data_IF_704849701796
#
_entry.id   IF_704849701796
#
_cell.length_a   1.000
_cell.length_b   1.000
_cell.length_c   1.000
_cell.angle_alpha   90.00
_cell.angle_beta   90.00
_cell.angle_gamma   90.00
#
_symmetry.space_group_name_H-M   'P 1'
#
loop_
_entity.id
_entity.type
_entity.pdbx_description
1 polymer ?
#
# COMPACT_ATOMS: atom_id res chain seq x y z
N UNK A 1 -10.30 7.54 12.33
CA UNK A 1 -9.51 5.92 12.71
C UNK A 1 -8.34 5.68 11.60
N UNK A 2 -7.50 4.71 12.46
CA UNK A 2 -6.11 4.60 11.60
C UNK A 2 -6.24 3.17 10.92
N UNK A 3 -5.73 2.96 9.90
CA UNK A 3 -6.00 1.71 9.22
C UNK A 3 -4.37 1.13 8.97
N UNK A 4 -3.96 -0.05 9.33
CA UNK A 4 -2.84 -0.49 8.35
C UNK A 4 -2.70 -1.35 7.55
N UNK A 5 -2.43 -1.08 6.14
CA UNK A 5 -2.07 -2.12 5.48
C UNK A 5 -0.92 -2.59 4.69
N UNK A 6 -0.93 -3.80 4.49
CA UNK A 6 0.62 -4.79 4.26
C UNK A 6 0.22 -5.53 2.80
N UNK A 7 0.86 -5.36 1.32
CA UNK A 7 0.59 -5.67 0.55
C UNK A 7 2.00 -6.43 0.44
N UNK A 8 2.47 -7.52 0.19
CA UNK A 8 3.73 -7.99 -0.20
C UNK A 8 4.21 -8.62 -1.62
N UNK A 9 3.10 -8.64 -2.49
CA UNK A 9 3.07 -8.58 -4.22
C UNK A 9 2.12 -7.47 -4.77
N UNK A 10 2.75 -7.46 -6.15
CA UNK A 10 2.01 -6.33 -6.93
C UNK A 10 0.69 -6.87 -7.69
N UNK A 11 0.12 -7.93 -7.60
CA UNK A 11 -1.71 -7.85 -7.39
C UNK A 11 -1.81 -7.71 -5.59
N UNK A 12 -1.46 -7.70 -5.21
CA UNK A 12 -1.73 -7.62 -3.39
C UNK A 12 -1.67 -6.05 -3.68
N UNK A 13 -0.54 -5.79 -3.57
CA UNK A 13 -0.68 -3.52 -4.24
C UNK A 13 -1.45 -2.75 -4.56
N UNK A 14 -2.01 -3.41 -5.84
CA UNK A 14 -2.72 -2.43 -7.05
C UNK A 14 -4.28 -2.99 -5.93
N UNK A 15 -4.83 -3.63 -5.39
CA UNK A 15 -5.74 -4.14 -4.92
C UNK A 15 -5.51 -3.36 -3.23
N UNK A 16 -4.79 -3.52 -3.05
CA UNK A 16 -4.56 -2.75 -1.35
C UNK A 16 -4.71 -1.37 -1.78
N UNK A 17 -4.45 -0.39 -2.77
CA UNK A 17 -3.85 0.73 -3.00
C UNK A 17 -5.56 0.91 -3.40
N UNK A 18 -6.76 0.63 -4.11
CA UNK A 18 -7.99 0.85 -3.84
C UNK A 18 -8.71 0.84 -2.85
N UNK A 19 -8.22 -0.26 -2.39
CA UNK A 19 -9.42 -0.07 -0.60
C UNK A 19 -8.31 0.85 0.16
N UNK A 20 -7.30 1.30 0.15
CA UNK A 20 -7.15 2.30 0.85
C UNK A 20 -7.41 3.86 0.38
N UNK A 21 -7.50 3.90 -1.04
CA UNK A 21 -8.45 5.18 -1.72
C UNK A 21 -10.01 4.78 -1.11
N UNK A 22 -10.29 3.83 -0.59
CA UNK A 22 -11.52 3.80 0.08
C UNK A 22 -12.00 4.41 1.04
N UNK A 23 -10.79 3.92 2.13
CA UNK A 23 -10.72 4.36 3.26
C UNK A 23 -10.47 5.80 3.97
N UNK A 24 -9.29 6.13 2.58
CA UNK A 24 -8.98 7.90 2.42
C UNK A 24 -10.30 8.81 2.15
N UNK A 25 -11.16 8.29 1.38
CA UNK A 25 -12.40 8.76 1.04
C UNK A 25 -13.08 9.14 2.45
N UNK A 26 -13.41 7.74 3.22
CA UNK A 26 -13.99 7.78 4.81
C UNK A 26 -13.08 8.77 5.86
N UNK A 27 -12.49 9.65 5.32
CA UNK A 27 -11.39 10.48 6.33
C UNK A 27 -10.69 9.44 7.12
N UNK A 28 -10.09 8.21 6.84
CA UNK A 28 -9.14 7.43 7.83
C UNK A 28 -8.11 8.08 7.61
N UNK A 29 -6.95 7.97 8.29
CA UNK A 29 -5.45 8.07 8.08
C UNK A 29 -4.89 6.14 7.85
N UNK A 30 -4.28 5.78 6.71
CA UNK A 30 -3.89 4.83 6.34
C UNK A 30 -2.43 4.80 6.14
N UNK A 31 -1.36 3.98 6.79
CA UNK A 31 -0.28 3.69 6.90
C UNK A 31 -0.42 2.35 6.01
N UNK A 32 0.84 2.21 5.02
CA UNK A 32 0.83 1.09 4.42
C UNK A 32 2.77 0.32 4.31
N UNK A 33 2.53 -1.02 4.06
CA UNK A 33 3.36 -1.74 3.37
C UNK A 33 3.22 -2.33 1.82
N UNK A 34 3.91 -1.43 1.25
CA UNK A 34 3.63 -1.71 -0.34
C UNK A 34 4.63 -1.50 -1.26
N UNK A 35 3.99 -1.58 -2.39
CA UNK A 35 4.81 -1.29 -3.82
C UNK A 35 4.51 0.44 -3.86
N UNK A 36 4.77 0.46 -5.60
CA UNK A 36 3.85 1.82 -6.29
C UNK A 36 2.92 2.26 -6.08
N UNK A 37 1.73 1.06 -6.36
CA UNK A 37 0.27 1.58 -6.51
C UNK A 37 0.12 2.42 -5.04
N UNK A 38 0.29 1.72 -3.64
CA UNK A 38 -0.02 1.95 -2.22
C UNK A 38 1.02 3.69 -2.37
N UNK A 39 1.90 3.48 -2.77
CA UNK A 39 2.41 4.90 -2.79
C UNK A 39 1.60 5.75 -3.67
N UNK A 40 1.22 5.41 -4.62
CA UNK A 40 0.39 6.62 -5.04
C UNK A 40 -1.27 6.83 -5.16
N UNK A 41 -1.78 5.91 -4.20
CA UNK A 41 -2.82 6.21 -3.28
C UNK A 41 -2.82 7.41 -2.75
N UNK A 42 -1.49 7.62 -2.22
CA UNK A 42 -1.48 8.78 -1.14
C UNK A 42 -1.36 7.98 0.48
N UNK A 43 -1.44 6.79 0.72
CA UNK A 43 -0.87 6.10 2.07
C UNK A 43 0.23 6.30 2.58
N UNK A 44 -0.03 6.53 3.93
CA UNK A 44 1.79 6.38 4.13
C UNK A 44 2.70 5.66 4.32
N UNK A 45 3.43 5.21 3.59
CA UNK A 45 4.33 4.12 3.18
C UNK A 45 5.60 4.07 4.57
N UNK A 46 5.36 2.95 5.39
CA UNK A 46 6.33 2.41 6.22
C UNK A 46 7.60 1.99 5.66
N UNK A 47 7.47 0.93 4.79
CA UNK A 47 8.38 0.51 3.88
C UNK A 47 8.12 -0.20 2.78
N UNK A 48 8.81 0.04 1.76
CA UNK A 48 8.91 -0.09 0.33
C UNK A 48 8.84 -2.06 -0.11
N UNK A 49 8.08 -2.05 -0.59
CA UNK A 49 9.11 -3.79 -0.57
C UNK A 49 9.20 -4.01 -2.20
N UNK A 50 8.50 -2.63 -3.18
CA UNK A 50 9.31 -2.72 -4.45
C UNK A 50 10.92 -2.43 -4.68
N UNK A 51 11.50 -2.43 -3.59
CA UNK A 51 12.94 -1.57 -3.54
C UNK A 51 13.47 -3.23 -2.95
N UNK A 52 13.11 -4.02 -2.76
CA UNK A 52 13.06 -5.85 -2.39
C UNK A 52 12.62 -6.59 -3.46
N UNK A 53 13.16 -6.26 -4.32
CA UNK A 53 13.31 -8.01 -5.46
C UNK A 53 14.53 -8.59 -5.13
N UNK A 54 14.89 -9.06 -4.12
CA UNK A 54 15.60 -10.24 -3.90
C UNK A 54 15.50 -11.15 -4.13
N UNK A 55 13.85 -11.41 -4.52
CA UNK A 55 13.68 -12.84 -5.58
C UNK A 55 13.68 -12.40 -7.15
N UNK A 56 14.68 -12.50 -7.58
CA UNK A 56 14.59 -12.29 -9.01
C UNK A 56 13.75 -13.48 -9.64
N UNK A 57 13.03 -13.26 -10.84
CA UNK A 57 12.74 -13.93 -11.86
C UNK A 57 14.04 -14.01 -12.53
#
# INVERSE_FOLDING_TARGET
>A
MRVFISAGDFSGDIFAARLAGTFMASGWEVSAVGGAALRESGAEIIADVSARNDIGF
#
